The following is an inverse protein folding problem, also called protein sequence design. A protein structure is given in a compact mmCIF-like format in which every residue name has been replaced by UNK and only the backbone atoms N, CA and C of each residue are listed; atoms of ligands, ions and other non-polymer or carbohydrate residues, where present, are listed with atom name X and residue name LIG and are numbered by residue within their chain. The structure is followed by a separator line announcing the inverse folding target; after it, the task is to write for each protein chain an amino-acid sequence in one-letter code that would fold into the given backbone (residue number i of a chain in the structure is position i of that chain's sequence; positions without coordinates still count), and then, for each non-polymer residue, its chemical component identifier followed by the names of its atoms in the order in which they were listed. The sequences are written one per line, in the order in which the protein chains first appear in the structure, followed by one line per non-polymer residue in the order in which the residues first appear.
data_IF_987406198049
#
_entry.id   IF_987406198049
#
_cell.length_a   1.000
_cell.length_b   1.000
_cell.length_c   1.000
_cell.angle_alpha   90.00
_cell.angle_beta   90.00
_cell.angle_gamma   90.00
#
_symmetry.space_group_name_H-M   'P 1'
#
loop_
_entity.id
_entity.type
_entity.pdbx_description
1 polymer ?
#
# COMPACT_ATOMS: atom_id res chain seq x y z
N UNK A 1 -36.81 1.08 23.99
CA UNK A 1 -36.36 2.27 23.89
C UNK A 1 -36.87 3.34 23.87
N UNK A 2 -35.89 4.23 23.94
CA UNK A 2 -36.71 5.83 23.80
C UNK A 2 -36.14 6.51 22.80
N UNK A 3 -36.69 7.72 22.39
CA UNK A 3 -36.16 8.70 20.82
C UNK A 3 -34.80 9.13 21.15
N UNK A 4 -34.53 9.48 22.73
CA UNK A 4 -33.01 10.46 22.91
C UNK A 4 -32.22 9.23 22.61
N UNK A 5 -32.54 7.90 23.55
CA UNK A 5 -31.26 6.57 23.17
C UNK A 5 -31.56 6.28 21.70
N UNK A 6 -31.94 6.27 20.85
CA UNK A 6 -31.88 6.15 19.27
C UNK A 6 -31.31 7.30 18.83
N UNK A 7 -31.19 8.30 19.08
CA UNK A 7 -30.50 9.36 18.91
C UNK A 7 -28.88 9.36 19.26
N UNK A 8 -29.01 8.96 20.91
CA UNK A 8 -27.68 8.53 20.97
C UNK A 8 -26.75 6.99 20.11
N UNK A 9 -27.73 6.45 20.03
CA UNK A 9 -27.09 5.41 19.24
C UNK A 9 -27.03 5.41 17.61
N UNK A 10 -27.03 6.77 16.91
CA UNK A 10 -27.47 7.18 15.52
C UNK A 10 -26.11 7.86 15.74
N UNK A 11 -25.08 8.65 16.71
CA UNK A 11 -24.29 9.76 16.74
C UNK A 11 -23.07 8.39 17.36
N UNK A 12 -23.12 7.67 18.00
CA UNK A 12 -22.23 6.77 18.24
C UNK A 12 -21.95 5.86 16.57
N UNK A 13 -22.88 5.69 16.39
CA UNK A 13 -22.60 4.94 14.84
C UNK A 13 -22.51 5.81 13.32
N UNK A 14 -21.90 7.02 13.42
CA UNK A 14 -21.41 7.55 12.88
C UNK A 14 -22.56 8.78 12.10
N UNK A 15 -23.73 8.44 12.91
CA UNK A 15 -24.81 9.88 12.13
C UNK A 15 -26.14 9.46 11.30
N UNK A 16 -25.32 8.57 10.40
CA UNK A 16 -26.18 8.19 9.10
C UNK A 16 -26.13 6.37 9.41
N UNK A 17 -26.42 5.71 10.19
CA UNK A 17 -26.80 3.92 10.27
C UNK A 17 -28.31 4.05 9.66
N UNK A 18 -28.69 3.22 8.73
CA UNK A 18 -29.83 2.68 8.63
C UNK A 18 -30.30 1.59 9.42
N UNK A 19 -31.54 2.12 10.24
CA UNK A 19 -31.77 0.97 11.11
C UNK A 19 -33.11 0.21 10.96
N UNK A 20 -32.95 -1.27 11.33
CA UNK A 20 -33.92 -1.91 10.59
C UNK A 20 -34.68 -2.20 12.21
N UNK A 21 -36.01 -2.20 12.25
CA UNK A 21 -36.86 -2.72 12.81
C UNK A 21 -37.01 -4.15 12.75
N UNK A 22 -36.49 -4.85 13.74
CA UNK A 22 -36.54 -6.21 14.60
C UNK A 22 -37.42 -6.45 15.61
N UNK A 23 -38.35 -8.00 14.97
CA UNK A 23 -39.18 -8.28 16.17
C UNK A 23 -38.15 -8.36 17.75
N UNK A 24 -38.91 -8.23 18.78
CA UNK A 24 -38.20 -8.54 19.87
C UNK A 24 -37.60 -10.23 19.99
N UNK A 25 -36.83 -10.22 20.55
CA UNK A 25 -36.17 -11.77 20.70
C UNK A 25 -35.62 -12.25 19.48
N UNK A 26 -35.90 -11.26 18.22
CA UNK A 26 -35.16 -12.13 16.80
C UNK A 26 -33.97 -11.70 16.75
N UNK A 27 -33.40 -12.28 15.82
CA UNK A 27 -31.90 -12.20 14.98
C UNK A 27 -32.07 -11.07 13.97
N UNK A 28 -33.19 -10.95 12.99
CA UNK A 28 -32.85 -10.03 12.08
C UNK A 28 -34.72 -9.56 11.47
N UNK A 29 -34.42 -8.30 10.47
CA UNK A 29 -36.01 -8.20 10.18
C UNK A 29 -36.69 -9.28 9.00
N UNK A 30 -38.41 -9.58 9.73
CA UNK A 30 -38.92 -10.44 8.80
C UNK A 30 -39.27 -9.94 7.77
N UNK A 31 -39.42 -8.25 7.08
CA UNK A 31 -39.62 -8.10 5.54
C UNK A 31 -38.68 -8.48 4.67
N UNK A 32 -39.48 -9.15 3.72
CA UNK A 32 -38.44 -8.92 2.46
C UNK A 32 -38.01 -8.04 2.16
N UNK A 33 -36.97 -7.69 1.37
CA UNK A 33 -36.53 -6.68 1.08
C UNK A 33 -35.92 -5.68 1.79
N UNK A 34 -35.28 -6.47 3.20
CA UNK A 34 -34.58 -5.35 4.07
C UNK A 34 -33.83 -4.66 3.68
N UNK A 35 -32.67 -5.35 2.80
CA UNK A 35 -31.18 -4.91 2.19
C UNK A 35 -31.26 -3.31 1.42
N UNK A 36 -32.79 -3.39 1.27
CA UNK A 36 -33.23 -2.05 0.31
C UNK A 36 -33.35 -0.77 1.26
N UNK A 37 -33.37 -1.08 2.37
CA UNK A 37 -34.17 -0.13 3.29
C UNK A 37 -33.51 1.21 3.31
N UNK A 38 -33.50 2.23 2.88
CA UNK A 38 -32.80 3.30 2.77
C UNK A 38 -32.73 4.37 4.46
N UNK A 39 -31.51 5.00 4.42
CA UNK A 39 -31.74 5.92 5.96
C UNK A 39 -32.38 6.97 5.93
N UNK A 40 -33.33 7.43 4.64
CA UNK A 40 -34.58 8.47 4.83
C UNK A 40 -35.82 7.63 5.25
N UNK A 41 -36.02 6.47 4.65
CA UNK A 41 -37.16 5.43 5.34
C UNK A 41 -37.08 5.26 6.74
N UNK A 42 -35.56 4.88 7.01
CA UNK A 42 -35.79 4.97 9.08
C UNK A 42 -36.11 6.14 9.38
N UNK A 43 -35.77 7.61 9.10
CA UNK A 43 -36.15 8.20 9.51
C UNK A 43 -37.80 8.99 9.74
N UNK A 44 -38.81 8.17 8.88
CA UNK A 44 -40.29 8.37 9.19
C UNK A 44 -40.20 8.61 10.38
N UNK A 45 -41.52 9.32 10.96
CA UNK A 45 -42.04 8.95 12.73
C UNK A 45 -42.36 7.76 12.65
N UNK A 46 -43.50 6.87 11.65
CA UNK A 46 -43.91 5.75 11.92
C UNK A 46 -43.02 4.79 11.88
N UNK A 47 -41.72 4.78 11.47
CA UNK A 47 -40.23 3.90 10.97
C UNK A 47 -40.46 4.15 12.80
N UNK A 48 -40.04 5.05 13.37
CA UNK A 48 -38.92 5.21 14.41
C UNK A 48 -40.23 4.75 15.91
N UNK A 49 -41.21 4.35 15.45
CA UNK A 49 -42.22 4.24 16.40
C UNK A 49 -41.93 2.62 16.48
N UNK A 50 -41.61 1.62 15.61
CA UNK A 50 -41.25 0.67 15.03
C UNK A 50 -39.63 0.28 15.51
N UNK A 51 -38.87 1.02 15.47
CA UNK A 51 -37.79 0.85 16.02
C UNK A 51 -37.86 0.59 17.77
N UNK A 52 -38.24 1.65 18.19
CA UNK A 52 -38.46 1.23 19.42
C UNK A 52 -39.12 0.49 20.40
N UNK A 53 -40.07 -0.13 19.62
CA UNK A 53 -41.03 -1.12 20.37
C UNK A 53 -40.25 -2.87 20.03
N UNK A 54 -39.01 -2.88 19.30
CA UNK A 54 -38.42 -3.59 19.00
C UNK A 54 -37.12 -4.00 19.26
N UNK A 55 -36.40 -5.02 19.04
CA UNK A 55 -34.75 -4.91 19.16
C UNK A 55 -34.58 -4.20 17.58
N UNK A 56 -33.87 -3.80 17.28
CA UNK A 56 -32.74 -2.65 16.28
C UNK A 56 -31.73 -3.51 15.73
N UNK A 57 -31.71 -3.65 14.65
CA UNK A 57 -30.98 -4.12 13.80
C UNK A 57 -30.03 -2.76 12.53
N UNK A 58 -29.00 -3.31 12.32
CA UNK A 58 -28.21 -1.95 11.59
C UNK A 58 -27.84 -2.39 10.11
N UNK A 59 -28.46 -2.28 9.02
CA UNK A 59 -27.89 -2.28 7.55
C UNK A 59 -26.53 -2.05 7.78
N UNK A 60 -25.84 -2.67 7.24
CA UNK A 60 -24.11 -2.43 7.01
C UNK A 60 -23.63 -2.14 5.79
N UNK A 61 -22.36 -1.92 6.23
CA UNK A 61 -21.37 -1.40 4.35
C UNK A 61 -21.73 0.00 3.77
N UNK A 62 -22.17 0.32 2.41
CA UNK A 62 -22.14 1.24 1.97
C UNK A 62 -23.37 1.89 2.29
N UNK A 63 -24.39 1.34 2.67
CA UNK A 63 -25.90 1.95 2.79
C UNK A 63 -25.80 2.94 4.21
N UNK A 64 -25.14 2.21 5.21
CA UNK A 64 -24.65 2.99 6.15
C UNK A 64 -23.45 3.58 6.54
N UNK A 65 -23.15 4.06 4.80
CA UNK A 65 -21.73 5.08 4.74
C UNK A 65 -20.53 4.54 5.15
N UNK A 66 -20.31 3.40 5.15
CA UNK A 66 -19.32 2.18 5.34
C UNK A 66 -19.40 1.76 6.73
N UNK A 67 -20.25 1.94 7.41
CA UNK A 67 -20.13 0.93 8.71
C UNK A 67 -20.33 -0.59 8.48
N UNK A 68 -19.12 -1.09 9.41
CA UNK A 68 -19.35 -2.85 9.20
C UNK A 68 -18.88 -2.87 10.68
N UNK A 69 -18.68 -4.43 10.60
CA UNK A 69 -18.63 -5.12 12.38
C UNK A 69 -17.97 -6.26 11.80
N UNK A 70 -16.85 -6.77 13.29
CA UNK A 70 -16.43 -8.04 13.06
C UNK A 70 -16.69 -8.47 14.20
N UNK A 71 -17.33 -9.35 13.95
CA UNK A 71 -18.50 -10.42 15.50
C UNK A 71 -17.51 -11.69 15.30
N UNK A 72 -17.27 -11.61 16.70
CA UNK A 72 -16.22 -12.67 17.05
C UNK A 72 -17.35 -13.80 17.83
N UNK A 73 -17.43 -15.01 17.71
CA UNK A 73 -18.24 -16.15 18.07
C UNK A 73 -18.03 -16.34 19.62
N UNK A 74 -16.72 -16.31 20.20
CA UNK A 74 -16.33 -16.50 21.26
C UNK A 74 -15.73 -15.23 22.11
N UNK A 75 -15.78 -15.15 23.40
CA UNK A 75 -15.20 -14.16 24.21
C UNK A 75 -13.36 -14.39 24.42
N UNK A 76 -12.98 -15.44 24.28
CA UNK A 76 -11.55 -15.77 24.16
C UNK A 76 -10.70 -15.25 22.92
N UNK A 77 -11.42 -15.26 21.68
CA UNK A 77 -11.21 -14.97 20.59
C UNK A 77 -11.84 -13.34 20.32
N UNK A 78 -12.55 -12.70 21.25
CA UNK A 78 -12.53 -11.45 21.33
C UNK A 78 -11.22 -10.90 22.44
N UNK A 79 -10.92 -11.43 22.95
CA UNK A 79 -9.73 -11.12 24.07
C UNK A 79 -9.15 -11.38 23.11
N UNK A 80 -8.16 -12.28 22.43
CA UNK A 80 -7.20 -11.93 21.75
C UNK A 80 -7.36 -11.18 20.09
N UNK A 81 -8.02 -10.88 19.70
CA UNK A 81 -8.27 -9.85 18.35
C UNK A 81 -8.23 -8.23 19.30
N UNK A 82 -8.67 -7.92 20.65
CA UNK A 82 -8.56 -6.65 21.30
C UNK A 82 -6.87 -6.45 21.17
N UNK A 83 -5.97 -7.90 21.69
CA UNK A 83 -5.08 -7.40 22.10
C UNK A 83 -3.71 -7.14 20.88
N UNK A 84 -4.40 -7.58 19.77
CA UNK A 84 -3.65 -7.26 18.55
C UNK A 84 -4.29 -6.16 18.12
N UNK A 85 -5.39 -5.81 18.11
CA UNK A 85 -6.05 -4.75 17.78
C UNK A 85 -6.30 -3.60 19.01
N UNK A 86 -5.42 -2.79 19.34
CA UNK A 86 -5.21 -1.69 20.63
C UNK A 86 -6.15 -0.48 20.24
N UNK A 87 -6.17 0.13 19.22
CA UNK A 87 -7.11 1.02 18.46
C UNK A 87 -8.13 0.81 18.74
N UNK A 88 -9.09 -0.73 18.23
CA UNK A 88 -9.79 -1.00 17.99
C UNK A 88 -11.07 -1.25 19.42
N UNK A 89 -10.05 -1.41 20.34
CA UNK A 89 -10.38 -1.98 22.16
C UNK A 89 -11.34 -0.35 22.58
N UNK A 90 -11.12 0.88 21.82
CA UNK A 90 -11.71 1.95 22.12
C UNK A 90 -13.30 2.34 21.41
N UNK A 91 -13.50 1.32 20.24
CA UNK A 91 -14.38 1.58 19.30
C UNK A 91 -15.81 1.17 20.24
N UNK A 92 -17.15 1.33 19.52
CA UNK A 92 -18.61 0.90 20.20
C UNK A 92 -18.21 -0.69 20.14
N UNK A 93 -18.74 -1.70 20.99
CA UNK A 93 -18.77 -2.72 21.12
C UNK A 93 -20.35 -3.47 21.56
N UNK A 94 -21.00 -4.26 20.91
CA UNK A 94 -22.07 -5.12 21.43
C UNK A 94 -21.63 -6.00 21.45
N UNK A 95 -22.65 -7.03 22.97
CA UNK A 95 -22.41 -8.26 23.21
C UNK A 95 -23.62 -8.67 23.53
N UNK A 96 -24.10 -9.90 23.07
CA UNK A 96 -25.45 -10.49 23.09
C UNK A 96 -25.06 -11.64 24.36
N UNK A 97 -25.30 -13.35 24.23
CA UNK A 97 -24.64 -14.38 25.20
C UNK A 97 -23.74 -14.71 25.24
N UNK A 98 -22.71 -14.23 24.04
CA UNK A 98 -21.49 -14.57 24.13
C UNK A 98 -20.29 -13.74 22.94
N UNK A 99 -19.34 -13.95 23.20
CA UNK A 99 -18.50 -13.23 21.98
C UNK A 99 -18.80 -11.94 22.02
N UNK A 100 -18.09 -11.21 21.20
CA UNK A 100 -18.03 -9.99 21.11
C UNK A 100 -18.06 -9.43 19.53
N UNK A 101 -19.31 -8.01 19.37
CA UNK A 101 -18.95 -7.12 17.70
C UNK A 101 -18.23 -6.17 18.08
N UNK A 102 -17.04 -5.85 17.40
CA UNK A 102 -16.86 -4.21 17.18
C UNK A 102 -17.12 -3.73 15.60
N UNK A 103 -17.38 -2.82 16.31
CA UNK A 103 -17.92 -1.44 15.06
C UNK A 103 -17.09 -0.47 14.59
N UNK A 104 -16.93 -0.50 13.46
CA UNK A 104 -15.91 0.16 12.65
C UNK A 104 -16.83 0.97 11.31
N UNK A 105 -16.18 2.27 11.15
CA UNK A 105 -16.10 3.03 10.02
C UNK A 105 -14.95 2.75 9.10
N UNK A 106 -15.21 2.35 8.27
CA UNK A 106 -14.31 1.93 7.18
C UNK A 106 -13.84 3.21 6.05
N UNK A 107 -13.06 3.00 6.30
CA UNK A 107 -12.17 4.67 5.07
C UNK A 107 -11.88 3.74 3.67
N UNK A 108 -12.26 3.94 3.03
CA UNK A 108 -12.14 3.49 1.51
C UNK A 108 -12.81 2.23 1.16
N UNK A 109 -12.09 1.31 0.87
CA UNK A 109 -12.51 -0.15 0.00
C UNK A 109 -12.63 -1.30 0.76
N UNK A 110 -13.80 -1.97 0.98
CA UNK A 110 -13.56 -3.35 2.01
C UNK A 110 -14.43 -4.32 1.09
N UNK A 111 -13.81 -5.48 1.54
CA UNK A 111 -14.59 -7.36 0.94
C UNK A 111 -15.66 -6.96 1.11
N UNK A 112 -16.83 -7.82 0.81
CA UNK A 112 -18.25 -8.09 1.01
C UNK A 112 -18.38 -9.18 2.14
N UNK A 113 -18.98 -9.38 2.67
CA UNK A 113 -19.98 -10.00 3.95
C UNK A 113 -19.23 -11.00 3.95
N UNK A 114 -18.08 -11.84 4.49
CA UNK A 114 -17.52 -12.97 4.79
C UNK A 114 -17.84 -14.03 6.34
N UNK A 115 -18.17 -15.34 6.18
CA UNK A 115 -17.68 -16.36 7.24
C UNK A 115 -16.12 -16.15 7.31
N UNK A 116 -15.66 -16.52 8.80
CA UNK A 116 -14.48 -16.56 9.45
C UNK A 116 -13.97 -17.81 9.95
N UNK A 117 -13.04 -18.46 9.26
CA UNK A 117 -12.58 -19.91 9.92
C UNK A 117 -11.12 -20.15 10.94
N UNK A 118 -10.99 -20.39 11.68
CA UNK A 118 -10.00 -21.05 11.93
C UNK A 118 -9.45 -22.30 11.79
N UNK A 119 -8.60 -22.81 10.80
CA UNK A 119 -8.41 -23.96 10.44
C UNK A 119 -9.84 -24.82 9.89
N UNK A 120 -10.55 -25.80 10.97
CA UNK A 120 -11.97 -26.45 10.85
C UNK A 120 -13.14 -25.46 11.49
N UNK A 121 -12.77 -24.65 12.55
CA UNK A 121 -13.62 -23.95 13.41
C UNK A 121 -14.25 -22.90 13.10
N UNK A 122 -15.31 -22.72 13.00
CA UNK A 122 -16.09 -21.19 13.20
C UNK A 122 -15.20 -20.41 14.19
N UNK A 123 -14.75 -19.24 13.27
CA UNK A 123 -14.26 -18.02 14.64
C UNK A 123 -15.12 -16.91 14.62
N UNK A 124 -15.98 -16.03 13.58
CA UNK A 124 -16.98 -15.17 13.22
C UNK A 124 -17.09 -15.06 11.67
N UNK A 125 -17.63 -13.89 11.86
CA UNK A 125 -17.61 -13.19 10.60
C UNK A 125 -16.81 -11.30 10.22
N UNK A 126 -16.80 -11.39 9.37
CA UNK A 126 -16.64 -9.69 8.73
C UNK A 126 -18.20 -9.68 8.17
N UNK A 127 -18.76 -8.30 8.59
CA UNK A 127 -20.48 -7.81 8.31
C UNK A 127 -19.82 -6.85 7.52
N UNK A 128 -20.48 -6.39 6.53
CA UNK A 128 -20.21 -5.49 5.56
C UNK A 128 -21.25 -5.45 4.44
N UNK A 129 -21.68 -4.97 3.23
CA UNK A 129 -22.59 -4.59 2.30
C UNK A 129 -23.43 -6.47 2.20
N UNK A 130 -24.76 -5.90 2.03
CA UNK A 130 -25.65 -6.87 2.45
C UNK A 130 -25.86 -7.97 3.77
N UNK A 131 -25.10 -7.17 4.47
CA UNK A 131 -25.24 -7.77 6.05
C UNK A 131 -26.00 -6.92 7.09
N UNK A 132 -26.64 -7.27 8.16
CA UNK A 132 -27.07 -6.30 9.57
C UNK A 132 -26.49 -7.48 10.50
N UNK A 133 -26.08 -6.26 11.75
CA UNK A 133 -26.23 -6.56 12.99
C UNK A 133 -27.32 -6.09 14.07
N UNK A 134 -27.52 -6.67 14.81
CA UNK A 134 -28.41 -6.42 16.12
C UNK A 134 -27.19 -5.66 16.96
N UNK A 135 -27.98 -4.04 17.08
CA UNK A 135 -27.20 -2.92 18.01
C UNK A 135 -27.55 -3.12 19.14
N UNK A 136 -29.09 -3.26 19.32
CA UNK A 136 -30.02 -3.68 20.77
C UNK A 136 -31.11 -4.24 20.59
N UNK A 137 -31.46 -4.60 22.31
CA UNK A 137 -32.77 -5.16 21.96
C UNK A 137 -32.18 -6.83 22.95
N UNK A 138 -33.17 -7.70 22.87
CA UNK A 138 -32.45 -9.18 23.54
C UNK A 138 -32.39 -10.19 22.49
N UNK A 139 -31.36 -11.03 22.91
CA UNK A 139 -31.11 -11.83 22.27
C UNK A 139 -32.27 -13.20 22.56
N UNK A 140 -32.14 -13.98 21.57
CA UNK A 140 -33.24 -15.33 21.35
C UNK A 140 -33.17 -15.93 23.23
N UNK A 141 -31.54 -16.25 23.68
CA UNK A 141 -31.89 -17.05 25.06
C UNK A 141 -32.35 -15.93 26.36
N UNK A 142 -33.38 -14.98 26.07
CA UNK A 142 -33.22 -13.88 26.71
C UNK A 142 -32.23 -12.97 27.88
N UNK A 143 -31.30 -12.85 26.81
CA UNK A 143 -29.58 -12.14 27.43
C UNK A 143 -30.09 -10.79 26.80
N UNK A 144 -30.16 -9.20 27.56
CA UNK A 144 -30.36 -8.09 26.39
C UNK A 144 -28.93 -7.67 26.37
N UNK A 145 -29.03 -7.45 25.27
CA UNK A 145 -27.57 -6.83 24.29
C UNK A 145 -26.93 -5.84 25.38
N UNK A 146 -25.85 -6.02 25.76
CA UNK A 146 -25.16 -5.19 26.24
C UNK A 146 -23.72 -4.54 25.49
N UNK A 147 -23.32 -3.68 26.17
CA UNK A 147 -22.04 -2.73 25.61
C UNK A 147 -20.91 -2.43 26.15
N UNK A 148 -20.25 -3.77 26.03
CA UNK A 148 -19.03 -3.78 26.75
C UNK A 148 -17.88 -2.49 26.77
N UNK A 149 -17.96 -2.14 25.68
CA UNK A 149 -17.44 -0.52 25.30
C UNK A 149 -18.34 0.54 24.78
N UNK A 150 -18.90 1.15 25.58
CA UNK A 150 -20.18 2.50 24.93
C UNK A 150 -19.37 3.04 23.42
N UNK A 151 -18.23 3.55 23.35
CA UNK A 151 -17.64 4.35 23.33
C UNK A 151 -18.18 6.00 23.01
N UNK A 152 -17.72 6.75 22.30
CA UNK A 152 -18.06 8.25 21.99
C UNK A 152 -18.45 8.01 20.53
N UNK A 153 -17.80 7.26 19.68
CA UNK A 153 -18.30 7.16 18.26
C UNK A 153 -17.32 5.72 18.09
N UNK A 154 -17.73 5.57 16.65
CA UNK A 154 -16.96 3.92 16.06
C UNK A 154 -15.81 4.90 15.03
N UNK A 155 -15.03 3.91 15.49
CA UNK A 155 -13.75 4.29 15.38
C UNK A 155 -13.36 3.99 13.34
N UNK A 156 -13.41 5.03 13.19
CA UNK A 156 -12.79 5.12 11.59
C UNK A 156 -11.44 4.67 11.56
N UNK A 157 -11.27 3.65 10.46
CA UNK A 157 -10.14 2.91 10.03
C UNK A 157 -10.26 2.37 8.57
N UNK A 158 -8.98 1.98 8.22
CA UNK A 158 -8.90 1.52 7.05
C UNK A 158 -9.36 0.08 7.00
N UNK A 159 -9.30 -0.79 6.20
CA UNK A 159 -10.02 -2.48 5.63
C UNK A 159 -8.29 -3.32 6.35
N UNK A 160 -7.09 -2.97 5.55
CA UNK A 160 -5.70 -3.14 5.77
C UNK A 160 -5.34 -3.04 6.90
N UNK A 161 -5.65 -1.90 7.98
CA UNK A 161 -5.23 -1.86 9.20
C UNK A 161 -5.81 -2.44 10.15
N UNK A 162 -6.70 -3.20 9.86
CA UNK A 162 -7.23 -4.26 10.61
C UNK A 162 -6.01 -5.93 10.63
N UNK A 163 -5.66 -5.69 12.11
CA UNK A 163 -4.46 -7.31 12.37
C UNK A 163 -5.26 -8.40 12.78
N UNK A 164 -5.73 -8.98 11.89
CA UNK A 164 -6.15 -10.63 12.03
C UNK A 164 -5.24 -11.53 12.79
N UNK A 165 -6.19 -12.60 13.46
CA UNK A 165 -5.01 -13.68 13.99
C UNK A 165 -4.18 -14.84 12.68
N UNK A 166 -3.37 -14.98 12.83
CA UNK A 166 -2.65 -15.53 12.15
C UNK A 166 -3.44 -17.00 11.43
N UNK A 167 -4.08 -17.84 12.50
CA UNK A 167 -4.53 -18.64 12.22
C UNK A 167 -5.64 -18.75 11.83
N UNK A 168 -6.30 -17.51 10.92
CA UNK A 168 -7.75 -17.43 10.48
C UNK A 168 -7.31 -17.60 8.98
N UNK A 169 -8.45 -18.32 8.41
CA UNK A 169 -8.31 -17.73 7.09
C UNK A 169 -8.89 -16.86 6.49
N UNK A 170 -8.59 -16.34 4.98
CA UNK A 170 -8.63 -15.14 4.95
C UNK A 170 -9.53 -15.00 3.55
N UNK A 171 -10.98 -15.64 3.44
CA UNK A 171 -11.75 -15.70 2.36
C UNK A 171 -11.47 -14.54 1.55
N UNK A 172 -11.33 -13.48 1.88
CA UNK A 172 -11.34 -12.08 0.60
C UNK A 172 -10.61 -11.97 -0.05
N UNK A 173 -9.57 -12.99 0.38
CA UNK A 173 -7.90 -12.63 -0.44
C UNK A 173 -7.96 -13.77 -1.53
N UNK A 174 -9.21 -14.80 -1.49
CA UNK A 174 -9.13 -16.19 -2.63
C UNK A 174 -10.13 -15.03 -3.49
N UNK A 175 -11.48 -14.22 -2.90
CA UNK A 175 -12.32 -13.81 -3.56
C UNK A 175 -11.56 -12.37 -4.84
N UNK A 176 -10.41 -11.73 -3.72
CA UNK A 176 -9.87 -10.97 -4.82
C UNK A 176 -9.02 -11.29 -5.82
N UNK A 177 -8.29 -12.56 -5.82
CA UNK A 177 -7.10 -13.30 -6.94
C UNK A 177 -8.42 -14.44 -7.55
N UNK A 178 -9.72 -14.42 -7.50
CA UNK A 178 -10.54 -15.01 -8.31
C UNK A 178 -10.77 -14.12 -8.79
N UNK A 179 -11.11 -12.91 -8.81
CA UNK A 179 -11.81 -11.63 -9.78
C UNK A 179 -10.88 -11.06 -10.43
N UNK A 180 -9.36 -11.30 -10.11
CA UNK A 180 -8.18 -10.83 -10.88
C UNK A 180 -7.92 -11.51 -11.99
N UNK A 181 -8.18 -12.94 -11.39
CA UNK A 181 -8.02 -14.18 -12.72
C UNK A 181 -8.94 -13.74 -13.76
N UNK A 182 -10.31 -13.50 -13.09
CA UNK A 182 -11.66 -13.52 -14.29
C UNK A 182 -10.98 -12.27 -15.14
N UNK A 183 -10.70 -11.10 -14.43
CA UNK A 183 -10.66 -10.30 -15.33
C UNK A 183 -9.34 -10.34 -16.51
N UNK A 184 -8.33 -10.97 -16.16
CA UNK A 184 -6.95 -11.41 -16.74
C UNK A 184 -7.61 -12.27 -18.14
N UNK A 185 -8.34 -13.20 -17.53
CA UNK A 185 -9.17 -13.89 -18.70
C UNK A 185 -10.30 -13.41 -19.59
N UNK A 186 -10.62 -12.41 -18.83
CA UNK A 186 -11.61 -11.74 -20.19
C UNK A 186 -10.93 -11.11 -20.95
N UNK A 187 -9.74 -10.26 -20.74
CA UNK A 187 -8.86 -9.26 -21.25
C UNK A 187 -7.73 -9.85 -22.56
N UNK A 188 -7.58 -11.26 -22.02
CA UNK A 188 -6.19 -11.64 -22.47
C UNK A 188 -6.54 -13.48 -22.83
N UNK A 189 -7.68 -13.61 -22.68
CA UNK A 189 -8.34 -15.30 -22.77
C UNK A 189 -7.36 -15.74 -21.58
N UNK A 190 -7.90 -17.15 -21.62
CA UNK A 190 -7.35 -18.53 -20.41
C UNK A 190 -6.23 -18.60 -20.68
N UNK A 191 -5.34 -18.82 -19.26
CA UNK A 191 -4.14 -19.25 -19.31
C UNK A 191 -2.97 -20.15 -20.35
N UNK A 192 -4.22 -20.91 -21.19
CA UNK A 192 -3.75 -22.05 -21.26
C UNK A 192 -4.57 -22.28 -23.25
N UNK A 193 -4.06 -22.60 -24.31
CA UNK A 193 -4.61 -23.16 -25.27
C UNK A 193 -5.13 -24.34 -25.43
N UNK A 194 -6.61 -24.57 -25.30
CA UNK A 194 -6.80 -25.92 -24.88
C UNK A 194 -7.61 -26.52 -26.12
N UNK A 195 -7.15 -27.66 -26.42
CA UNK A 195 -7.78 -28.23 -27.67
C UNK A 195 -9.03 -29.59 -27.23
N UNK A 196 -9.93 -29.48 -27.63
CA UNK A 196 -11.19 -30.48 -27.54
C UNK A 196 -10.76 -31.60 -28.25
N UNK A 197 -10.55 -33.19 -27.89
CA UNK A 197 -10.69 -34.33 -28.03
C UNK A 197 -11.86 -34.74 -28.89
N UNK A 198 -12.22 -34.76 -30.18
CA UNK A 198 -13.77 -34.65 -30.74
C UNK A 198 -14.13 -36.09 -30.46
N UNK A 199 -13.54 -37.12 -30.13
CA UNK A 199 -13.69 -38.59 -29.98
C UNK A 199 -13.97 -38.28 -28.40
N UNK A 200 -13.54 -37.95 -27.50
CA UNK A 200 -13.70 -38.81 -26.13
C UNK A 200 -13.73 -37.20 -25.46
N UNK A 201 -14.57 -36.18 -25.43
CA UNK A 201 -14.82 -34.60 -25.06
C UNK A 201 -13.56 -34.02 -24.37
N UNK A 202 -12.13 -34.69 -24.13
CA UNK A 202 -11.33 -34.80 -22.88
C UNK A 202 -10.37 -33.18 -23.51
N UNK A 203 -10.48 -32.14 -22.56
CA UNK A 203 -9.71 -30.87 -22.63
C UNK A 203 -8.52 -31.05 -22.72
N UNK A 204 -7.20 -30.85 -23.66
CA UNK A 204 -5.71 -30.89 -24.08
C UNK A 204 -5.30 -29.70 -23.79
N UNK A 205 -4.69 -29.02 -22.94
CA UNK A 205 -3.51 -28.17 -22.74
C UNK A 205 -2.40 -28.59 -24.49
N UNK A 206 -2.57 -27.74 -25.31
CA UNK A 206 -1.77 -27.55 -26.75
C UNK A 206 -1.33 -26.48 -26.90
N UNK A 207 -1.08 -25.20 -25.54
CA UNK A 207 0.16 -24.18 -25.18
C UNK A 207 -0.29 -23.31 -24.43
N UNK A 208 0.68 -22.64 -24.72
CA UNK A 208 0.36 -21.15 -23.51
C UNK A 208 0.26 -20.01 -23.87
N UNK A 209 -0.85 -19.42 -23.46
CA UNK A 209 -1.43 -18.09 -23.95
C UNK A 209 -0.35 -16.97 -23.35
N UNK A 210 0.67 -16.43 -23.99
CA UNK A 210 1.86 -15.35 -24.11
C UNK A 210 1.23 -14.38 -23.41
N UNK A 211 0.37 -13.53 -23.71
CA UNK A 211 -0.04 -12.23 -23.19
C UNK A 211 -0.84 -12.65 -21.83
N UNK A 212 -1.55 -13.47 -21.55
CA UNK A 212 -2.55 -13.64 -20.19
C UNK A 212 -0.86 -13.60 -19.31
N UNK A 213 0.04 -14.68 -19.59
CA UNK A 213 1.61 -14.73 -18.28
C UNK A 213 2.08 -13.34 -18.45
N UNK A 214 1.84 -12.47 -19.69
CA UNK A 214 3.09 -11.04 -19.20
C UNK A 214 1.45 -10.67 -18.67
N UNK A 215 0.82 -10.53 -18.62
CA UNK A 215 -0.21 -9.59 -18.20
C UNK A 215 -0.58 -10.00 -16.55
N UNK A 216 -0.41 -11.26 -16.26
CA UNK A 216 -0.81 -11.98 -14.87
C UNK A 216 0.78 -11.61 -14.25
N UNK A 217 2.01 -11.72 -14.26
CA UNK A 217 3.07 -11.09 -14.31
C UNK A 217 2.97 -9.40 -13.66
N UNK A 218 2.93 -8.67 -14.96
CA UNK A 218 2.72 -7.65 -14.26
C UNK A 218 1.52 -7.00 -13.37
N UNK A 219 0.39 -7.45 -13.32
CA UNK A 219 -0.71 -7.41 -12.24
C UNK A 219 -0.03 -7.52 -10.88
N UNK A 220 0.57 -8.46 -10.69
CA UNK A 220 1.00 -9.57 -9.35
C UNK A 220 2.34 -8.68 -8.64
N UNK A 221 2.99 -8.02 -9.78
CA UNK A 221 4.16 -7.14 -9.80
C UNK A 221 4.12 -5.74 -10.19
N UNK A 222 5.00 -4.84 -8.84
CA UNK A 222 4.90 -3.29 -9.32
C UNK A 222 6.23 -3.49 -10.28
N UNK A 223 6.38 -3.40 -11.50
CA UNK A 223 7.22 -3.73 -12.34
C UNK A 223 7.17 -2.49 -13.61
N UNK A 224 8.37 -2.25 -14.55
CA UNK A 224 8.17 -1.03 -15.56
C UNK A 224 9.18 -1.48 -16.12
N UNK A 225 9.61 -0.99 -17.64
CA UNK A 225 10.74 -1.44 -18.31
C UNK A 225 10.89 0.28 -18.90
N UNK A 226 12.24 0.43 -18.95
CA UNK A 226 12.55 1.73 -19.26
C UNK A 226 13.43 1.61 -20.83
N UNK A 227 12.86 2.45 -21.87
CA UNK A 227 13.11 1.93 -22.87
C UNK A 227 14.69 2.50 -23.32
N UNK A 228 14.92 3.57 -22.89
CA UNK A 228 16.27 4.73 -22.65
C UNK A 228 17.48 3.25 -22.38
N UNK A 229 17.01 3.02 -21.06
CA UNK A 229 17.79 2.26 -20.38
C UNK A 229 18.54 0.89 -20.74
N UNK A 230 17.12 0.47 -21.32
CA UNK A 230 17.00 -1.23 -21.76
C UNK A 230 16.76 -1.92 -20.95
N UNK A 231 16.20 -1.67 -19.91
CA UNK A 231 15.91 -2.40 -18.47
C UNK A 231 14.77 -2.48 -17.80
N UNK A 232 14.18 -3.32 -17.07
CA UNK A 232 13.41 -3.21 -16.33
C UNK A 232 13.91 -3.30 -14.47
N UNK A 233 12.70 -2.36 -13.97
CA UNK A 233 13.04 -2.17 -12.46
C UNK A 233 11.38 -2.62 -11.89
N UNK A 234 11.95 -3.67 -10.68
CA UNK A 234 10.73 -4.04 -9.99
C UNK A 234 10.66 -2.84 -8.89
N UNK A 235 9.38 -2.35 -7.98
CA UNK A 235 8.95 -1.57 -6.74
C UNK A 235 9.86 -2.88 -5.79
N UNK A 236 10.47 -1.97 -4.85
CA UNK A 236 10.68 -2.38 -3.36
C UNK A 236 10.16 -1.88 -2.25
N UNK A 237 9.34 -2.47 -1.90
CA UNK A 237 8.00 -1.60 -1.09
C UNK A 237 8.61 -1.48 0.65
N UNK A 238 9.69 -2.53 1.20
CA UNK A 238 10.64 -2.06 1.78
C UNK A 238 11.61 -1.11 1.95
N UNK A 239 12.31 -0.39 0.71
CA UNK A 239 13.15 0.45 0.76
C UNK A 239 12.36 1.41 -0.11
N UNK A 240 11.19 1.31 -1.15
CA UNK A 240 10.56 2.47 -1.21
C UNK A 240 11.15 2.85 -3.25
N UNK A 241 11.97 1.66 -3.73
CA UNK A 241 12.89 2.28 -4.42
C UNK A 241 12.99 1.08 -5.61
N UNK A 242 12.68 1.43 -6.65
CA UNK A 242 12.69 0.65 -8.23
C UNK A 242 14.27 0.21 -8.24
N UNK A 243 14.15 -0.79 -8.03
CA UNK A 243 15.45 -1.47 -8.53
C UNK A 243 15.81 -2.14 -9.28
N UNK A 244 16.98 -2.73 -10.17
CA UNK A 244 17.18 -3.54 -11.53
C UNK A 244 16.68 -4.93 -11.19
N UNK A 245 14.97 -5.41 -12.28
CA UNK A 245 15.00 -6.43 -12.30
C UNK A 245 15.77 -7.29 -13.51
N UNK A 246 16.16 -8.05 -13.82
CA UNK A 246 17.36 -9.22 -14.89
C UNK A 246 15.57 -10.05 -16.01
N UNK A 247 16.04 -9.57 -16.73
CA UNK A 247 14.83 -10.39 -17.60
C UNK A 247 15.04 -12.06 -17.46
N UNK A 248 16.03 -12.44 -16.74
CA UNK A 248 16.36 -13.99 -16.92
C UNK A 248 15.69 -14.14 -15.58
N UNK A 249 15.49 -13.83 -14.49
CA UNK A 249 15.01 -13.81 -13.35
C UNK A 249 13.23 -13.49 -13.61
N UNK A 250 12.73 -12.99 -14.36
CA UNK A 250 11.68 -12.67 -15.19
C UNK A 250 11.25 -13.70 -15.26
N UNK A 251 12.13 -14.31 -15.91
CA UNK A 251 11.33 -15.82 -16.72
C UNK A 251 11.29 -16.41 -16.32
N UNK A 252 12.31 -16.85 -15.06
CA UNK A 252 12.32 -18.11 -14.25
C UNK A 252 11.28 -17.74 -13.11
N UNK A 253 10.52 -16.97 -13.10
CA UNK A 253 9.48 -16.42 -12.20
C UNK A 253 8.00 -16.79 -12.81
N UNK A 254 8.42 -16.43 -13.84
CA UNK A 254 7.31 -16.68 -15.11
C UNK A 254 7.02 -18.51 -15.19
N UNK A 255 8.12 -18.53 -15.55
CA UNK A 255 7.93 -20.42 -15.95
C UNK A 255 7.76 -20.93 -14.34
N UNK A 256 8.08 -21.04 -13.17
CA UNK A 256 7.67 -21.47 -11.73
C UNK A 256 5.63 -21.25 -11.60
N UNK A 257 5.10 -19.58 -12.34
CA UNK A 257 4.13 -19.59 -12.14
C UNK A 257 3.14 -20.55 -12.73
N UNK A 258 4.02 -20.76 -14.08
CA UNK A 258 3.25 -21.05 -15.12
C UNK A 258 3.16 -23.08 -14.81
N UNK A 259 4.26 -23.49 -13.41
CA UNK A 259 4.63 -24.88 -13.69
C UNK A 259 3.50 -25.15 -12.01
N UNK A 260 3.22 -23.67 -11.07
CA UNK A 260 2.68 -24.17 -10.09
C UNK A 260 0.47 -24.05 -10.84
N UNK A 261 0.43 -23.22 -12.16
CA UNK A 261 -1.17 -22.84 -12.02
C UNK A 261 -1.37 -24.56 -13.27
N UNK A 262 -0.12 -25.15 -13.46
CA UNK A 262 -0.03 -26.01 -14.61
C UNK A 262 -0.93 -27.32 -13.47
N UNK A 263 0.31 -27.39 -12.67
CA UNK A 263 -0.04 -28.89 -11.29
C UNK A 263 -1.28 -28.28 -10.55
N UNK A 264 -1.86 -27.29 -10.16
CA UNK A 264 -3.01 -26.56 -9.66
C UNK A 264 -4.62 -27.13 -10.67
N UNK A 265 -4.34 -27.21 -11.75
CA UNK A 265 -5.29 -27.15 -12.60
C UNK A 265 -5.34 -28.26 -13.31
N UNK A 266 -4.41 -29.81 -12.58
CA UNK A 266 -4.44 -30.63 -12.95
C UNK A 266 -3.46 -31.28 -14.26
N UNK A 267 -2.72 -30.06 -15.25
CA UNK A 267 -2.72 -30.01 -16.54
C UNK A 267 -0.98 -30.66 -16.67
N UNK A 268 -0.19 -31.45 -16.47
CA UNK A 268 1.00 -32.26 -16.45
C UNK A 268 1.78 -31.33 -17.70
N UNK A 269 0.99 -31.48 -18.94
CA UNK A 269 1.78 -31.17 -19.96
C UNK A 269 2.27 -29.91 -20.34
N UNK A 270 2.00 -28.83 -18.76
CA UNK A 270 2.59 -27.24 -19.12
C UNK A 270 3.79 -27.54 -18.56
N UNK A 271 4.25 -28.41 -18.24
CA UNK A 271 5.52 -29.24 -17.22
C UNK A 271 6.73 -28.74 -18.77
N UNK A 272 6.63 -29.19 -19.67
CA UNK A 272 7.33 -29.47 -21.34
C UNK A 272 6.84 -27.61 -21.80
N UNK A 273 6.00 -27.40 -21.72
CA UNK A 273 6.04 -26.08 -22.66
C UNK A 273 6.59 -24.63 -22.25
N UNK A 274 7.51 -25.05 -21.09
CA UNK A 274 8.15 -23.70 -20.67
C UNK A 274 9.56 -23.04 -21.26
N UNK A 275 9.54 -23.54 -22.76
CA UNK A 275 10.97 -23.41 -23.49
C UNK A 275 11.42 -22.15 -23.50
N UNK A 276 12.85 -22.29 -23.61
CA UNK A 276 13.49 -20.27 -23.67
C UNK A 276 13.06 -19.36 -24.32
N UNK A 277 11.92 -19.96 -25.60
CA UNK A 277 11.86 -19.17 -26.90
C UNK A 277 10.19 -18.86 -26.03
N UNK A 278 9.69 -19.61 -25.61
CA UNK A 278 8.18 -19.36 -24.98
C UNK A 278 8.22 -18.02 -24.12
N UNK A 279 9.18 -18.28 -23.16
CA UNK A 279 9.76 -17.11 -21.99
C UNK A 279 10.10 -15.97 -22.34
N UNK A 280 11.10 -16.07 -23.35
CA UNK A 280 11.48 -15.04 -24.25
C UNK A 280 10.55 -14.09 -24.71
N UNK A 281 9.33 -14.48 -25.42
CA UNK A 281 8.31 -14.03 -26.30
C UNK A 281 7.41 -13.23 -25.22
N UNK A 282 6.94 -13.87 -23.67
CA UNK A 282 6.39 -13.41 -22.70
C UNK A 282 7.21 -12.31 -22.52
N UNK A 283 8.58 -12.27 -21.73
CA UNK A 283 9.18 -11.39 -21.21
C UNK A 283 8.59 -9.94 -22.73
N UNK A 284 9.11 -10.31 -23.91
CA UNK A 284 8.82 -9.40 -24.87
C UNK A 284 7.38 -8.68 -24.59
N UNK A 285 6.12 -9.05 -24.66
CA UNK A 285 4.95 -8.71 -24.32
C UNK A 285 4.78 -7.70 -23.15
N UNK A 286 5.50 -8.81 -22.06
CA UNK A 286 5.72 -8.06 -20.88
C UNK A 286 6.50 -6.76 -20.89
N UNK A 287 7.14 -6.48 -21.56
CA UNK A 287 7.98 -4.68 -21.92
C UNK A 287 7.21 -4.00 -22.89
N UNK A 288 6.37 -4.33 -23.40
CA UNK A 288 5.44 -3.51 -24.43
C UNK A 288 4.16 -3.07 -23.35
N UNK A 289 3.89 -3.61 -22.44
CA UNK A 289 2.75 -3.54 -21.31
C UNK A 289 3.52 -2.65 -20.35
N UNK A 290 4.25 -2.66 -19.94
CA UNK A 290 5.46 -1.89 -18.98
C UNK A 290 6.03 -0.90 -19.42
N UNK A 291 6.28 -0.91 -20.57
CA UNK A 291 7.21 0.68 -21.21
C UNK A 291 6.32 1.95 -20.73
N UNK A 292 7.58 2.47 -19.44
CA UNK A 292 7.74 3.60 -19.42
C UNK A 292 8.70 4.61 -19.49
N UNK A 293 8.43 5.49 -20.38
CA UNK A 293 9.74 5.86 -21.07
C UNK A 293 9.72 7.28 -19.98
N UNK A 294 11.17 7.10 -19.96
CA UNK A 294 12.15 8.51 -19.11
C UNK A 294 11.36 8.86 -17.30
N UNK A 295 10.62 7.38 -17.21
CA UNK A 295 10.41 6.88 -15.76
C UNK A 295 11.05 7.75 -14.57
N UNK A 296 12.22 7.57 -14.72
CA UNK A 296 13.24 8.16 -13.47
C UNK A 296 13.70 9.55 -13.91
N UNK A 297 13.12 10.61 -14.97
CA UNK A 297 13.41 11.74 -14.99
C UNK A 297 12.54 12.50 -14.63
N UNK A 298 10.83 12.81 -15.03
CA UNK A 298 9.92 13.28 -14.56
C UNK A 298 9.76 12.69 -13.25
N UNK A 299 10.03 13.21 -11.84
CA UNK A 299 9.08 12.23 -10.92
C UNK A 299 7.71 13.68 -10.94
N UNK A 300 6.93 13.24 -11.40
CA UNK A 300 4.99 13.45 -10.82
C UNK A 300 5.35 14.72 -9.89
N UNK A 301 5.98 13.90 -8.21
CA UNK A 301 5.80 14.52 -7.07
C UNK A 301 7.88 14.77 -6.89
N UNK A 302 7.73 16.31 -6.63
CA UNK A 302 9.07 16.13 -6.36
C UNK A 302 9.64 16.06 -5.23
N UNK A 303 10.67 15.53 -4.39
CA UNK A 303 10.57 15.35 -2.72
C UNK A 303 12.30 14.62 -2.73
N UNK A 304 12.47 14.22 -1.42
CA UNK A 304 13.43 13.58 -0.85
C UNK A 304 13.03 12.56 -0.33
N UNK A 305 13.96 11.57 -0.77
CA UNK A 305 13.46 10.19 -0.48
C UNK A 305 14.81 9.59 0.86
N UNK A 306 13.83 9.88 2.32
CA UNK A 306 14.79 9.31 3.27
C UNK A 306 14.76 7.77 3.51
N UNK A 307 15.75 7.47 4.86
CA UNK A 307 15.45 6.09 4.93
C UNK A 307 14.18 5.35 5.07
N UNK A 308 13.22 6.22 5.76
CA UNK A 308 12.01 5.69 6.80
C UNK A 308 10.87 6.14 6.08
N UNK A 309 11.11 7.62 5.22
CA UNK A 309 9.77 8.12 4.51
C UNK A 309 10.15 9.00 3.13
N UNK A 310 9.16 9.08 2.76
CA UNK A 310 9.30 10.20 1.12
C UNK A 310 8.84 11.61 1.88
N UNK A 311 10.03 12.48 1.67
CA UNK A 311 9.16 14.15 2.18
C UNK A 311 9.16 14.97 0.72
N UNK A 312 8.12 15.67 0.93
CA UNK A 312 7.62 16.81 -0.49
C UNK A 312 7.36 18.18 0.46
N UNK A 313 7.25 18.94 -0.48
CA UNK A 313 7.26 20.43 0.09
C UNK A 313 6.28 21.29 -1.12
N UNK A 314 5.57 21.99 -0.30
CA UNK A 314 4.35 22.64 -0.52
C UNK A 314 4.97 24.15 -1.31
N UNK A 315 3.71 24.89 -1.73
CA UNK A 315 4.73 26.06 -2.55
C UNK A 315 4.88 27.19 -0.94
N UNK A 316 3.93 26.84 0.00
CA UNK A 316 5.00 27.56 1.02
C UNK A 316 5.90 27.26 1.63
N UNK A 317 6.58 26.27 1.04
CA UNK A 317 7.96 25.58 1.94
C UNK A 317 7.34 24.38 3.28
N UNK A 318 6.13 24.10 3.44
CA UNK A 318 5.87 23.04 4.82
C UNK A 318 6.22 21.63 4.15
N UNK A 319 6.37 21.23 4.96
CA UNK A 319 6.85 19.52 4.81
C UNK A 319 5.81 19.06 5.27
N UNK A 320 5.27 18.00 4.01
CA UNK A 320 4.92 16.69 3.80
C UNK A 320 5.29 15.43 3.72
N UNK A 321 5.00 14.48 5.10
CA UNK A 321 5.83 13.08 4.85
C UNK A 321 4.72 12.08 4.56
N UNK A 322 5.45 11.37 3.78
CA UNK A 322 4.62 10.49 2.97
C UNK A 322 5.40 8.62 3.51
N UNK A 323 4.42 7.86 3.34
CA UNK A 323 4.50 6.48 2.97
C UNK A 323 5.32 6.24 1.88
N UNK A 324 6.43 5.11 1.51
CA UNK A 324 6.79 4.88 0.20
C UNK A 324 5.25 4.49 -0.86
N UNK A 325 5.41 4.90 -2.15
CA UNK A 325 4.99 4.66 -3.21
C UNK A 325 5.54 4.64 -4.17
N UNK A 326 5.05 3.59 -5.09
CA UNK A 326 5.96 3.37 -6.53
C UNK A 326 5.94 4.77 -7.16
N UNK A 327 4.57 5.66 -7.19
CA UNK A 327 4.73 6.73 -8.19
C UNK A 327 5.53 7.86 -7.42
N UNK A 328 6.26 7.87 -6.68
CA UNK A 328 7.58 8.62 -6.56
C UNK A 328 8.41 8.41 -7.64
N UNK A 329 8.46 7.25 -8.11
CA UNK A 329 9.95 6.50 -8.91
C UNK A 329 10.61 6.94 -8.46
N UNK A 330 11.34 6.69 -6.89
CA UNK A 330 12.89 7.10 -6.65
C UNK A 330 13.78 5.82 -6.67
N UNK A 331 15.08 6.07 -7.29
CA UNK A 331 15.63 4.84 -7.71
C UNK A 331 17.12 4.86 -6.63
N UNK A 332 16.63 6.09 -5.96
CA UNK A 332 18.09 6.72 -5.13
C UNK A 332 17.19 6.90 -3.90
N UNK A 333 17.95 6.79 -2.56
CA UNK A 333 17.47 7.56 -1.23
C UNK A 333 18.54 7.70 -0.38
N UNK A 334 18.65 8.62 0.49
CA UNK A 334 19.22 9.27 1.49
C UNK A 334 19.31 7.93 2.67
N UNK A 335 20.35 7.64 3.23
CA UNK A 335 20.37 6.40 4.25
C UNK A 335 20.29 7.26 5.38
N UNK A 336 20.24 8.38 5.66
CA UNK A 336 19.42 9.16 6.69
C UNK A 336 18.07 8.92 6.74
N UNK A 337 17.67 8.90 8.50
CA UNK A 337 16.33 8.20 8.48
C UNK A 337 15.72 10.19 8.69
N UNK A 338 14.12 10.60 8.45
CA UNK A 338 13.75 12.19 8.68
C UNK A 338 13.19 11.73 10.39
N UNK A 339 13.72 12.72 11.30
CA UNK A 339 13.84 12.98 12.57
C UNK A 339 12.87 13.55 12.46
N UNK A 340 12.22 14.99 11.80
CA UNK A 340 11.11 16.54 11.72
C UNK A 340 12.17 17.61 11.20
N UNK A 341 11.87 18.18 10.81
CA UNK A 341 12.55 19.62 10.46
C UNK A 341 12.74 20.83 11.94
N UNK A 342 12.50 20.40 12.65
CA UNK A 342 12.76 21.63 14.08
C UNK A 342 13.93 21.02 14.73
N UNK A 343 14.94 19.82 14.22
CA UNK A 343 16.55 19.59 14.47
C UNK A 343 17.22 20.50 14.35
N UNK A 344 17.54 21.35 15.62
CA UNK A 344 18.95 22.20 15.42
C UNK A 344 20.34 21.38 15.54
N UNK A 345 21.23 21.22 14.36
CA UNK A 345 22.32 20.58 14.50
C UNK A 345 23.58 21.90 14.61
N UNK A 346 23.25 21.93 15.92
CA UNK A 346 24.57 23.13 16.84
C UNK A 346 25.79 22.53 16.73
N UNK A 347 25.78 21.32 16.81
CA UNK A 347 27.67 21.30 17.10
C UNK A 347 28.03 21.38 15.25
N UNK A 348 27.30 20.65 14.09
CA UNK A 348 27.85 20.99 12.77
C UNK A 348 27.95 22.94 12.74
N UNK A 349 26.32 23.76 12.91
CA UNK A 349 26.50 24.95 12.93
C UNK A 349 27.90 25.89 13.53
N UNK A 350 28.16 25.64 14.89
CA UNK A 350 28.71 26.18 15.48
C UNK A 350 30.83 25.70 15.37
N UNK A 351 30.52 24.31 15.53
CA UNK A 351 31.59 24.27 15.06
C UNK A 351 32.39 23.61 13.89
N UNK A 352 31.71 23.77 13.16
CA UNK A 352 32.24 23.14 11.21
C UNK A 352 31.84 24.02 10.23
N UNK A 353 30.50 24.77 10.29
CA UNK A 353 29.86 25.71 9.08
C UNK A 353 30.76 27.25 9.46
N UNK A 354 29.94 27.69 10.74
CA UNK A 354 30.20 28.94 10.46
C UNK A 354 32.40 28.70 10.66
N UNK A 355 32.86 28.41 11.40
CA UNK A 355 34.02 28.63 11.29
C UNK A 355 34.74 28.30 9.83
N UNK A 356 34.50 27.11 8.86
CA UNK A 356 34.87 26.95 7.44
C UNK A 356 34.20 28.18 6.79
N UNK A 357 32.84 28.81 6.69
CA UNK A 357 32.69 29.39 5.57
C UNK A 357 31.95 30.67 6.77
N UNK A 358 32.83 31.38 6.88
CA UNK A 358 32.84 32.63 8.11
C UNK A 358 31.95 34.12 7.47
N UNK A 359 31.29 33.97 5.96
CA UNK A 359 30.61 34.96 5.25
C UNK A 359 29.42 33.89 5.73
N UNK A 360 28.39 34.93 5.89
CA UNK A 360 27.31 34.52 5.59
C UNK A 360 26.30 33.95 4.66
N UNK A 361 26.87 34.61 2.98
CA UNK A 361 26.45 34.31 1.89
C UNK A 361 26.83 33.25 1.69
N UNK A 362 28.51 32.92 1.88
CA UNK A 362 28.59 31.53 1.58
C UNK A 362 28.29 30.42 2.07
N UNK A 363 27.33 30.81 3.25
CA UNK A 363 27.15 29.34 4.14
C UNK A 363 25.46 29.39 3.64
N UNK A 364 24.72 30.61 3.48
CA UNK A 364 23.46 30.30 2.49
C UNK A 364 23.57 29.43 1.13
N UNK A 365 24.46 30.07 0.14
CA UNK A 365 24.69 29.26 -0.71
C UNK A 365 25.26 27.53 -0.50
N UNK A 366 25.84 27.55 0.22
CA UNK A 366 26.06 26.23 0.80
C UNK A 366 25.12 25.44 1.13
N UNK A 367 24.42 25.84 2.01
CA UNK A 367 23.00 24.87 2.68
C UNK A 367 22.13 24.74 1.38
N UNK A 368 21.98 25.91 0.56
CA UNK A 368 20.61 25.62 -0.49
C UNK A 368 21.45 24.42 -1.71
N UNK A 369 22.82 25.23 -1.78
CA UNK A 369 23.54 23.48 -2.86
C UNK A 369 22.90 22.79 -1.85
N UNK A 370 23.28 22.32 -0.88
CA UNK A 370 23.18 20.75 0.00
C UNK A 370 21.65 20.53 -0.19
N UNK A 371 20.76 21.32 -0.11
CA UNK A 371 19.37 20.61 -0.13
C UNK A 371 19.29 20.53 -1.50
N UNK A 372 19.53 20.99 -3.18
CA UNK A 372 19.59 20.94 -4.08
C UNK A 372 20.42 19.40 -4.28
N UNK A 373 21.38 19.17 -3.80
CA UNK A 373 22.28 18.05 -3.99
C UNK A 373 20.98 16.27 -3.11
N UNK A 374 20.80 16.60 -1.71
CA UNK A 374 19.19 15.93 -1.51
C UNK A 374 18.50 15.76 -2.20
N UNK A 375 18.02 17.03 -3.09
CA UNK A 375 17.09 16.85 -3.87
C UNK A 375 16.83 15.98 -5.26
N UNK A 376 18.68 15.88 -5.17
CA UNK A 376 18.81 15.06 -6.46
C UNK A 376 18.63 15.50 -7.83
N UNK A 377 18.78 16.84 -7.90
CA UNK A 377 18.04 17.41 -9.33
C UNK A 377 19.05 18.85 -9.39
N UNK A 378 20.02 19.09 -10.10
CA UNK A 378 20.21 20.20 -10.75
C UNK A 378 19.60 20.75 -11.55
N UNK A 379 19.01 21.82 -10.74
CA UNK A 379 17.67 22.53 -11.47
C UNK A 379 18.27 24.31 -11.85
N UNK A 380 19.53 24.22 -11.19
CA UNK A 380 19.96 25.31 -11.95
C UNK A 380 21.45 25.27 -12.68
N UNK A 381 21.09 24.34 -12.82
CA UNK A 381 22.53 23.48 -13.91
C UNK A 381 23.83 24.65 -13.62
N UNK A 382 24.83 24.53 -12.03
CA UNK A 382 25.68 24.94 -12.06
C UNK A 382 26.08 24.17 -10.82
N UNK A 383 27.71 23.94 -10.99
CA UNK A 383 28.62 23.53 -9.74
C UNK A 383 28.73 24.22 -9.07
N UNK A 384 28.89 23.59 -7.57
CA UNK A 384 29.88 24.40 -6.58
C UNK A 384 31.26 24.06 -6.32
N UNK A 385 32.28 25.05 -6.69
CA UNK A 385 33.53 25.10 -6.37
C UNK A 385 33.79 25.54 -4.81
N UNK A 386 34.39 24.72 -3.77
CA UNK A 386 35.26 25.18 -2.72
C UNK A 386 36.72 25.29 -2.64
N UNK A 387 37.26 25.85 -2.89
CA UNK A 387 38.59 26.43 -2.89
C UNK A 387 39.07 27.27 -1.42
N UNK A 388 40.67 27.51 -1.68
CA UNK A 388 41.13 28.11 -0.43
C UNK A 388 41.99 26.69 0.48
N UNK A 389 42.89 27.34 1.28
CA UNK A 389 43.91 27.17 2.51
C UNK A 389 43.57 25.12 2.91
N UNK A 390 44.49 24.56 2.85
CA UNK A 390 44.60 23.35 3.14
C UNK A 390 44.15 23.20 4.71
N UNK A 391 43.39 22.23 5.64
CA UNK A 391 43.10 22.13 6.44
C UNK A 391 42.06 22.79 7.03
N UNK A 392 41.18 23.59 6.51
CA UNK A 392 39.97 24.61 6.65
C UNK A 392 38.87 23.73 6.73
N UNK A 393 38.86 22.66 7.09
CA UNK A 393 37.45 21.85 7.41
C UNK A 393 36.77 21.54 5.85
N UNK A 394 37.11 22.74 4.54
CA UNK A 394 35.98 22.08 3.19
C UNK A 394 35.62 20.67 2.78
N UNK A 395 36.99 19.66 3.34
CA UNK A 395 36.95 18.68 2.81
C UNK A 395 35.72 17.57 3.51
N UNK A 396 35.95 18.04 5.01
CA UNK A 396 34.54 17.96 5.73
C UNK A 396 33.36 17.98 5.71
N UNK A 397 32.69 19.27 5.77
CA UNK A 397 31.88 19.78 5.18
C UNK A 397 31.19 18.90 3.43
N UNK A 398 32.45 18.73 2.29
CA UNK A 398 31.81 18.06 1.71
C UNK A 398 31.59 16.60 1.65
N UNK A 399 32.15 15.75 2.58
CA UNK A 399 32.17 14.36 3.12
C UNK A 399 31.08 14.35 4.06
N UNK A 400 30.56 15.51 4.74
CA UNK A 400 29.06 15.01 5.62
C UNK A 400 27.93 15.31 4.18
N UNK A 401 27.92 16.28 3.16
CA UNK A 401 26.74 16.38 2.34
C UNK A 401 26.95 15.25 1.45
N UNK A 402 28.08 14.29 1.22
CA UNK A 402 28.32 13.23 0.52
C UNK A 402 27.47 12.15 1.39
N UNK A 403 27.55 11.67 3.08
CA UNK A 403 27.03 11.02 3.49
C UNK A 403 25.59 11.11 3.57
N UNK A 404 25.39 12.63 3.97
CA UNK A 404 23.57 12.97 3.88
C UNK A 404 22.88 12.13 2.49
N UNK A 405 23.68 12.51 1.21
CA UNK A 405 22.82 12.43 0.22
C UNK A 405 22.96 10.67 0.05
N UNK A 406 24.11 10.35 0.52
CA UNK A 406 24.36 8.39 0.30
C UNK A 406 25.75 8.47 -0.47
N UNK A 407 26.44 7.78 -0.30
CA UNK A 407 27.59 6.98 -0.96
C UNK A 407 27.13 6.46 -2.25
N UNK A 408 26.55 5.33 -2.00
CA UNK A 408 25.85 4.60 -3.66
C UNK A 408 25.25 5.58 -4.47
N UNK A 409 24.57 6.93 -4.25
CA UNK A 409 24.14 7.75 -5.25
C UNK A 409 25.14 8.51 -5.85
N UNK A 410 26.36 7.79 -5.73
CA UNK A 410 27.67 9.37 -6.18
C UNK A 410 28.32 8.78 -7.26
N UNK A 411 29.08 9.15 -8.01
CA UNK A 411 30.61 9.22 -8.66
C UNK A 411 31.17 10.22 -8.32
N UNK A 412 32.52 10.06 -8.25
CA UNK A 412 33.33 10.73 -8.57
C UNK A 412 33.65 11.15 -9.85
N UNK A 413 33.97 12.70 -9.89
CA UNK A 413 34.37 13.06 -11.36
C UNK A 413 35.64 13.25 -11.60
N UNK A 414 35.84 12.17 -12.92
CA UNK A 414 37.16 12.75 -13.39
C UNK A 414 37.44 13.36 -14.35
N UNK A 415 37.60 14.58 -14.73
CA UNK A 415 37.68 15.57 -15.95
C UNK A 415 38.39 14.93 -16.79
N UNK A 416 39.21 14.40 -16.88
CA UNK A 416 40.43 13.95 -17.72
C UNK A 416 39.68 12.36 -18.63
N UNK A 417 38.82 12.10 -18.11
CA UNK A 417 38.00 11.18 -18.67
C UNK A 417 36.70 11.11 -19.12
N UNK A 418 36.11 12.51 -19.33
CA UNK A 418 34.91 12.64 -19.37
C UNK A 418 34.66 12.05 -20.86
N UNK A 419 35.49 12.07 -21.92
CA UNK A 419 35.70 11.76 -23.02
C UNK A 419 35.38 10.22 -23.37
N UNK A 420 35.13 9.73 -22.30
CA UNK A 420 35.39 8.03 -22.24
C UNK A 420 33.67 7.81 -22.23
N UNK A 421 33.26 6.90 -23.16
CA UNK A 421 32.22 6.80 -23.08
C UNK A 421 32.15 5.45 -21.43
N UNK A 422 32.94 4.60 -21.26
CA UNK A 422 33.02 4.03 -20.12
C UNK A 422 32.65 5.04 -18.72
N UNK A 423 33.18 6.46 -18.56
CA UNK A 423 33.13 6.93 -17.76
C UNK A 423 31.72 8.06 -17.50
N UNK A 424 30.86 7.72 -18.66
CA UNK A 424 29.65 8.45 -18.60
C UNK A 424 28.62 7.43 -18.45
N UNK A 425 28.90 6.40 -18.28
CA UNK A 425 28.06 4.96 -17.78
C UNK A 425 28.37 4.86 -16.34
N UNK A 426 29.37 5.17 -15.58
CA UNK A 426 29.21 5.05 -14.44
C UNK A 426 28.51 6.24 -13.56
N UNK A 427 28.30 7.43 -14.37
CA UNK A 427 27.21 8.46 -14.01
C UNK A 427 25.73 8.24 -14.22
N UNK A 428 24.97 7.22 -14.96
CA UNK A 428 24.03 6.78 -14.93
C UNK A 428 23.41 6.08 -13.28
N UNK A 429 22.13 6.72 -13.08
CA UNK A 429 21.62 6.94 -11.80
C UNK A 429 21.76 7.46 -10.94
N UNK A 430 23.14 8.22 -10.57
CA UNK A 430 23.55 9.00 -9.86
C UNK A 430 23.36 10.10 -9.69
N UNK A 431 23.31 11.00 -8.57
CA UNK A 431 22.47 11.84 -8.04
C UNK A 431 23.73 13.45 -7.72
N UNK A 432 24.53 12.69 -7.87
CA UNK A 432 25.71 13.87 -7.23
C UNK A 432 26.74 13.59 -7.77
N UNK A 433 28.14 13.89 -8.64
CA UNK A 433 29.04 13.96 -8.93
C UNK A 433 30.12 14.75 -8.20
N UNK A 434 31.09 14.19 -7.92
CA UNK A 434 31.53 14.72 -6.52
C UNK A 434 33.33 14.84 -7.03
N UNK A 435 34.40 16.24 -6.82
CA UNK A 435 36.03 15.35 -7.19
C UNK A 435 36.31 16.23 -5.90
N UNK A 436 36.65 15.32 -4.89
CA UNK A 436 37.46 15.97 -3.71
C UNK A 436 38.83 15.72 -3.34
N UNK A 437 39.24 16.51 -2.94
CA UNK A 437 40.68 16.72 -2.96
C UNK A 437 41.76 16.76 -4.07
N UNK A 438 41.57 17.74 -5.49
CA UNK A 438 41.70 17.27 -6.83
C UNK A 438 42.99 18.86 -6.73
N UNK A 439 43.70 18.50 -7.47
CA UNK A 439 44.89 19.65 -8.14
C UNK A 439 44.12 20.84 -8.46
N UNK A 440 44.70 22.06 -8.26
CA UNK A 440 44.59 23.43 -8.48
C UNK A 440 43.61 23.50 -10.33
N UNK A 441 44.28 23.12 -11.53
CA UNK A 441 43.84 23.06 -12.10
C UNK A 441 42.96 21.65 -12.74
N UNK A 442 42.22 21.13 -11.88
CA UNK A 442 41.26 20.02 -12.28
C UNK A 442 40.17 20.17 -13.40
N UNK A 443 39.77 21.34 -13.22
CA UNK A 443 39.13 21.61 -14.78
C UNK A 443 39.87 22.67 -15.80
N UNK A 444 40.57 22.78 -15.80
CA UNK A 444 41.57 22.99 -17.16
C UNK A 444 41.75 21.90 -18.14
#
# INVERSE_FOLDING_TARGET
MNKDMLAALACRLGGKAVFLAVPKGEKGPVKPGWQKVTYEETQRPEYIDRLITGNIGVLLGKASSGLCTIDIDSDTRAEEFAELNPKLTKTFQTKGARGRNFWVMIDGEFPPLHKIKAGQEEWGEWRSDGGQTIVYGTHPSGVAYSYPNQGSSVVKIKFDEIVWPNDIQKPWVVEEATEESKDLEKRFGSPFKIRVNQKTGDEVVVGINEPFWAAKYFTENRILWEPSEKMFYMYDQETGLWGHKTEDTIKQEISSSILEHGRDANQPSTQDMRSERLLTSITRQLRGMVEIRDAFVNKGTPGVHCANSYITFDDLGNIHEHEFSPDFYSRNQSPIEFQGIDLEPERFINELLIPTLPNKDDIAIFQKYGGMCLFGRNIIQRFMVMYGQAGGGKSTLVNIVLNIVGKHNMAGLRTGHLNNQFELYRFRAKTLLSGTDVPGNFLS
#
